data_IF_076946761323
#
_entry.id   IF_076946761323
#
_cell.length_a   1.000
_cell.length_b   1.000
_cell.length_c   1.000
_cell.angle_alpha   90.00
_cell.angle_beta   90.00
_cell.angle_gamma   90.00
#
_symmetry.space_group_name_H-M   'P 1'
#
loop_
_entity.id
_entity.type
_entity.pdbx_description
1 polymer ?
#
# COMPACT_ATOMS: atom_id res chain seq x y z
N UNK A 1 2.53 -4.80 -19.33
CA UNK A 1 3.66 -5.67 -19.66
C UNK A 1 5.00 -5.31 -19.08
N UNK A 2 5.50 -4.46 -18.76
CA UNK A 2 6.29 -4.04 -17.49
C UNK A 2 6.03 -4.73 -16.15
N UNK A 3 4.85 -4.87 -15.48
CA UNK A 3 4.86 -4.99 -14.27
C UNK A 3 5.18 -7.12 -14.66
N UNK A 4 4.47 -7.81 -15.51
CA UNK A 4 4.43 -9.05 -15.90
C UNK A 4 6.28 -9.37 -16.36
N UNK A 5 6.96 -8.49 -16.70
CA UNK A 5 7.92 -8.36 -16.80
C UNK A 5 9.27 -8.85 -15.56
N UNK A 6 8.51 -7.53 -15.06
CA UNK A 6 9.33 -7.46 -14.08
C UNK A 6 9.07 -8.55 -12.79
N UNK A 7 8.12 -9.02 -12.88
CA UNK A 7 7.77 -10.69 -11.95
C UNK A 7 7.98 -11.48 -12.65
N UNK A 8 8.49 -11.41 -14.15
CA UNK A 8 9.29 -12.83 -14.64
C UNK A 8 7.59 -13.68 -14.51
N UNK A 9 6.49 -13.27 -15.46
CA UNK A 9 5.35 -14.01 -15.34
C UNK A 9 5.08 -14.34 -16.73
N UNK A 10 4.80 -15.95 -17.03
CA UNK A 10 4.33 -16.22 -18.22
C UNK A 10 3.25 -15.02 -18.73
N UNK A 11 2.13 -15.06 -18.08
CA UNK A 11 1.53 -14.39 -18.29
C UNK A 11 0.81 -13.43 -17.00
N UNK A 12 -0.09 -12.14 -17.48
CA UNK A 12 -0.70 -11.88 -16.09
C UNK A 12 -1.50 -11.19 -16.94
N UNK A 13 -2.89 -11.06 -15.71
CA UNK A 13 -4.19 -10.24 -16.43
C UNK A 13 -4.45 -9.27 -14.52
N UNK A 14 -5.23 -8.64 -15.05
CA UNK A 14 -5.83 -7.65 -14.16
C UNK A 14 -7.30 -7.88 -14.55
N UNK A 15 -8.20 -7.78 -12.98
CA UNK A 15 -9.69 -7.63 -12.80
C UNK A 15 -10.15 -6.38 -13.56
N UNK A 16 -11.05 -6.37 -14.17
CA UNK A 16 -11.69 -5.16 -14.64
C UNK A 16 -12.77 -4.43 -13.13
N UNK A 17 -12.24 -3.25 -13.43
CA UNK A 17 -13.04 -2.19 -12.04
C UNK A 17 -14.47 -2.84 -12.02
N UNK A 18 -15.11 -2.59 -13.15
CA UNK A 18 -16.21 -2.36 -13.16
C UNK A 18 -16.86 -3.79 -13.13
N UNK A 19 -16.50 -5.18 -13.46
CA UNK A 19 -16.80 -5.94 -13.11
C UNK A 19 -16.70 -6.62 -11.48
N UNK A 20 -15.54 -6.17 -11.06
CA UNK A 20 -14.60 -5.83 -9.67
C UNK A 20 -16.38 -5.07 -8.71
N UNK A 21 -16.97 -4.17 -8.72
CA UNK A 21 -17.83 -3.27 -8.91
C UNK A 21 -19.13 -4.22 -8.57
N UNK A 22 -19.65 -4.67 -9.71
CA UNK A 22 -20.40 -5.80 -10.02
C UNK A 22 -20.47 -7.38 -9.22
N UNK A 23 -19.44 -7.70 -8.82
CA UNK A 23 -19.00 -8.53 -8.20
C UNK A 23 -19.45 -8.65 -6.37
N UNK A 24 -18.66 -7.62 -6.01
CA UNK A 24 -18.95 -6.91 -4.45
C UNK A 24 -20.56 -6.66 -4.16
N UNK A 25 -21.40 -5.79 -5.12
CA UNK A 25 -22.68 -5.56 -5.08
C UNK A 25 -23.31 -6.75 -5.08
N UNK A 26 -23.25 -7.70 -5.71
CA UNK A 26 -24.19 -9.14 -5.44
C UNK A 26 -23.68 -9.35 -4.30
N UNK A 27 -22.95 -9.31 -3.41
CA UNK A 27 -23.12 -9.64 -1.46
C UNK A 27 -23.82 -9.03 -0.90
N UNK A 28 -24.16 -7.73 -1.11
CA UNK A 28 -24.68 -6.83 -0.91
C UNK A 28 -25.34 -5.74 -1.45
N UNK A 29 -26.61 -5.70 -2.34
CA UNK A 29 -26.91 -4.64 -3.21
C UNK A 29 -27.20 -3.53 -2.39
N UNK A 30 -27.58 -3.33 -1.12
CA UNK A 30 -27.92 -2.10 -0.66
C UNK A 30 -26.85 -0.54 -0.62
N UNK A 31 -25.75 -1.53 -0.55
CA UNK A 31 -24.08 -1.02 -0.57
C UNK A 31 -24.06 -0.01 -2.13
N UNK A 32 -24.21 1.53 -2.08
CA UNK A 32 -23.81 2.14 -3.07
C UNK A 32 -23.08 2.70 -3.81
N UNK A 33 -22.13 2.87 -2.62
CA UNK A 33 -20.75 3.25 -3.27
C UNK A 33 -19.53 2.49 -2.09
N UNK A 34 -18.43 1.83 -2.76
CA UNK A 34 -17.03 1.61 -2.12
C UNK A 34 -16.12 2.22 -2.41
N UNK A 35 -15.14 2.46 -1.03
CA UNK A 35 -13.91 2.84 -1.26
C UNK A 35 -13.02 2.35 -2.56
N UNK A 36 -13.10 2.96 -3.31
CA UNK A 36 -11.89 2.71 -4.62
C UNK A 36 -10.39 3.28 -4.75
N UNK A 37 -10.28 4.11 -3.26
CA UNK A 37 -9.32 5.42 -3.98
C UNK A 37 -8.02 4.63 -4.43
N UNK A 38 -7.28 3.39 -3.58
CA UNK A 38 -6.58 2.50 -4.47
C UNK A 38 -6.29 2.40 -5.52
N UNK A 39 -7.68 1.90 -5.98
CA UNK A 39 -7.77 1.27 -7.77
C UNK A 39 -8.03 2.63 -8.94
N UNK A 40 -8.85 3.27 -8.22
CA UNK A 40 -9.45 4.56 -9.22
C UNK A 40 -8.69 5.87 -8.90
N UNK A 41 -8.44 6.47 -7.52
CA UNK A 41 -7.65 7.59 -6.39
C UNK A 41 -9.12 8.63 -6.73
N UNK A 42 -10.26 8.03 -6.24
CA UNK A 42 -10.87 8.39 -5.92
C UNK A 42 -11.46 8.77 -4.36
N UNK A 43 -10.93 9.62 -3.42
CA UNK A 43 -10.82 9.27 -1.99
C UNK A 43 -12.19 9.68 -1.31
N UNK A 44 -13.09 8.87 -0.90
CA UNK A 44 -14.42 9.43 -0.75
C UNK A 44 -14.29 10.29 0.59
N UNK A 45 -13.14 10.70 1.70
CA UNK A 45 -13.54 11.70 2.84
C UNK A 45 -12.67 12.90 2.14
N UNK A 46 -12.23 13.18 0.86
CA UNK A 46 -12.47 14.29 0.09
C UNK A 46 -11.04 15.47 0.83
N UNK A 47 -9.69 14.88 1.97
CA UNK A 47 -8.84 15.50 2.30
C UNK A 47 -7.84 15.10 1.95
N UNK A 48 -7.92 14.11 1.16
CA UNK A 48 -6.75 13.11 0.75
C UNK A 48 -5.66 14.04 -0.65
N UNK A 49 -4.80 14.42 -0.58
CA UNK A 49 -4.24 15.16 -1.37
C UNK A 49 -2.90 14.58 -1.62
N UNK A 50 -1.85 14.91 -2.57
CA UNK A 50 -0.69 14.38 -3.10
C UNK A 50 0.16 14.63 -1.98
N UNK A 51 0.00 16.11 -1.29
CA UNK A 51 0.72 16.66 -0.70
C UNK A 51 0.58 15.88 1.04
N UNK A 52 -0.55 15.40 1.28
CA UNK A 52 -0.99 14.48 2.28
C UNK A 52 -0.06 12.97 2.49
N UNK A 53 -0.31 12.46 1.17
CA UNK A 53 0.47 11.39 0.69
C UNK A 53 2.10 11.06 0.68
N UNK A 54 2.73 12.58 0.38
CA UNK A 54 4.24 12.40 0.54
C UNK A 54 4.60 12.47 2.06
N UNK A 55 4.02 13.59 2.85
CA UNK A 55 3.78 13.53 4.39
C UNK A 55 3.84 11.91 4.92
N UNK A 56 3.00 11.20 4.41
CA UNK A 56 2.96 9.84 5.14
C UNK A 56 4.07 8.74 5.00
N UNK A 57 4.67 9.41 3.61
CA UNK A 57 6.09 8.93 2.94
C UNK A 57 7.09 9.02 4.09
N UNK A 58 7.36 10.03 3.85
CA UNK A 58 8.64 10.97 4.43
C UNK A 58 8.36 10.36 6.18
N UNK A 59 7.19 10.32 6.88
CA UNK A 59 7.05 9.80 7.98
C UNK A 59 7.51 8.32 8.32
N UNK A 60 7.21 7.47 6.95
CA UNK A 60 7.79 6.36 7.16
C UNK A 60 9.07 5.63 6.67
N UNK A 61 9.57 6.89 6.59
CA UNK A 61 10.85 6.61 6.38
C UNK A 61 11.76 6.81 7.48
N UNK A 62 11.54 8.03 7.89
CA UNK A 62 11.84 8.13 9.55
C UNK A 62 12.08 7.21 10.38
N UNK A 63 10.72 6.44 10.71
CA UNK A 63 10.45 5.43 11.70
C UNK A 63 11.31 4.13 11.11
N UNK A 64 11.74 4.06 9.50
CA UNK A 64 12.22 3.34 9.44
C UNK A 64 13.28 3.42 9.77
N UNK A 65 14.31 4.46 9.25
CA UNK A 65 15.70 5.27 9.75
C UNK A 65 15.79 4.80 11.44
N UNK A 66 14.74 5.01 12.28
CA UNK A 66 14.55 5.07 14.09
C UNK A 66 14.92 3.53 13.83
N UNK A 67 14.30 2.61 13.58
CA UNK A 67 13.96 1.57 13.85
C UNK A 67 15.40 0.60 13.37
N UNK A 68 16.48 1.40 12.32
CA UNK A 68 17.85 0.62 12.14
C UNK A 68 18.61 1.03 13.24
N UNK A 69 18.92 2.30 13.60
CA UNK A 69 19.20 2.76 15.17
C UNK A 69 19.49 1.69 15.77
N UNK A 70 18.00 1.58 16.23
CA UNK A 70 17.50 1.24 17.53
C UNK A 70 18.36 -0.49 17.52
N UNK A 71 17.94 -1.16 16.63
CA UNK A 71 18.69 -2.51 15.78
C UNK A 71 20.27 -2.44 15.85
N UNK A 72 21.06 -1.16 15.53
CA UNK A 72 22.24 -1.42 15.38
C UNK A 72 22.69 -1.10 16.91
N UNK A 73 22.00 -0.30 17.89
CA UNK A 73 22.42 0.34 18.91
C UNK A 73 21.98 -1.29 20.30
N UNK A 74 21.45 -2.03 20.18
CA UNK A 74 20.78 -3.17 20.77
C UNK A 74 22.22 -4.52 20.10
N UNK A 75 22.22 -4.19 18.87
CA UNK A 75 23.73 -5.55 18.97
C UNK A 75 24.82 -4.84 19.26
N UNK A 76 25.18 -3.59 19.44
CA UNK A 76 26.75 -2.97 19.96
C UNK A 76 26.37 -3.40 21.14
N UNK A 77 25.16 -3.31 22.05
CA UNK A 77 24.94 -3.87 23.46
C UNK A 77 24.90 -5.11 24.05
N UNK A 78 25.22 -5.79 23.05
CA UNK A 78 25.49 -7.26 23.81
C UNK A 78 26.77 -7.59 23.37
N UNK A 79 26.97 -8.09 24.98
CA UNK A 79 28.26 -8.55 25.47
C UNK A 79 28.52 -9.49 24.76
N UNK A 80 28.25 -10.47 24.44
CA UNK A 80 28.37 -11.41 23.80
C UNK A 80 28.97 -11.63 22.17
N UNK A 81 28.78 -10.30 21.68
CA UNK A 81 29.32 -9.92 20.21
C UNK A 81 31.04 -9.88 20.84
N UNK A 82 31.68 -10.62 20.59
CA UNK A 82 33.07 -10.87 20.43
C UNK A 82 33.83 -10.16 18.90
#
# INVERSE_FOLDING_TARGET
DEIKNELGADALFYQDLDDLKKAVKAGNPSIKRHCMACLDGDYPTGDITEETILDWEQQREKSKEQLEKIKHDEVVSDPLCC
#
